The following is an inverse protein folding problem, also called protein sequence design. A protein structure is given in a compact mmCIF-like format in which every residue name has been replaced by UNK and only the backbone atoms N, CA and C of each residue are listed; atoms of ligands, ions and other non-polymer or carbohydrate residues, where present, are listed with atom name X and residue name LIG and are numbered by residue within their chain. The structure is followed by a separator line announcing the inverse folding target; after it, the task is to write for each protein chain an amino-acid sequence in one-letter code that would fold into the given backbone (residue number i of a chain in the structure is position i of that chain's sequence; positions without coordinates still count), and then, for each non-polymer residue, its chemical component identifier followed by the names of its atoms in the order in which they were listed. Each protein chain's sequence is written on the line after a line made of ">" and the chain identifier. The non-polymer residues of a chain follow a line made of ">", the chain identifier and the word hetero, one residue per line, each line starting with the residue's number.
data_IF_063182834487
#
_entry.id   IF_063182834487
#
_cell.length_a   1.000
_cell.length_b   1.000
_cell.length_c   1.000
_cell.angle_alpha   90.00
_cell.angle_beta   90.00
_cell.angle_gamma   90.00
#
_symmetry.space_group_name_H-M   'P 1'
#
loop_
_entity.id
_entity.type
_entity.pdbx_description
1 polymer ?
#
# COMPACT_ATOMS: atom_id res chain seq x y z
N UNK A 1 5.09 -62.78 -35.71
CA UNK A 1 4.17 -63.72 -34.95
C UNK A 1 3.96 -63.20 -34.04
N UNK A 2 2.73 -62.35 -33.89
CA UNK A 2 1.81 -62.34 -32.84
C UNK A 2 2.23 -61.38 -31.58
N UNK A 3 1.41 -60.11 -31.70
CA UNK A 3 0.05 -59.77 -31.05
C UNK A 3 -0.60 -58.72 -31.06
N UNK A 4 -1.18 -59.10 -31.62
CA UNK A 4 -2.59 -58.04 -31.04
C UNK A 4 -4.11 -58.73 -30.81
N UNK A 5 -4.08 -58.96 -29.57
CA UNK A 5 -5.77 -59.38 -29.01
C UNK A 5 -5.92 -57.90 -28.40
N UNK A 6 -6.82 -57.79 -27.72
CA UNK A 6 -8.27 -58.13 -27.81
C UNK A 6 -9.25 -57.14 -27.43
N UNK A 7 -10.01 -56.85 -28.27
CA UNK A 7 -11.03 -55.88 -27.48
C UNK A 7 -12.52 -56.75 -27.38
N UNK A 8 -13.37 -56.85 -25.86
CA UNK A 8 -14.13 -56.94 -25.45
C UNK A 8 -14.75 -56.01 -24.04
N UNK A 9 -15.63 -55.04 -24.38
CA UNK A 9 -16.66 -54.49 -23.79
C UNK A 9 -17.21 -55.20 -22.49
N UNK A 10 -17.53 -54.05 -21.37
CA UNK A 10 -18.50 -54.59 -20.57
C UNK A 10 -19.05 -53.21 -20.09
N UNK A 11 -19.56 -52.13 -20.35
CA UNK A 11 -20.80 -51.51 -19.74
C UNK A 11 -21.67 -51.49 -18.36
N UNK A 12 -21.92 -51.30 -17.01
CA UNK A 12 -22.81 -51.16 -15.89
C UNK A 12 -22.22 -50.32 -14.65
N UNK A 13 -22.40 -50.27 -13.52
CA UNK A 13 -23.65 -48.97 -13.76
C UNK A 13 -23.92 -49.00 -12.98
N UNK A 14 -24.53 -47.86 -12.28
CA UNK A 14 -24.89 -46.88 -11.48
C UNK A 14 -24.45 -46.78 -9.91
N UNK A 15 -24.96 -46.18 -8.61
CA UNK A 15 -25.34 -46.29 -7.00
C UNK A 15 -24.19 -46.63 -6.16
N UNK A 16 -23.04 -46.04 -5.67
CA UNK A 16 -23.39 -45.58 -4.11
C UNK A 16 -23.41 -43.98 -3.96
N UNK A 17 -24.42 -43.98 -3.63
CA UNK A 17 -24.63 -42.28 -2.89
C UNK A 17 -23.95 -42.23 -1.40
N UNK A 18 -23.97 -41.25 -0.75
CA UNK A 18 -23.68 -41.18 0.68
C UNK A 18 -22.74 -41.50 1.14
N UNK A 19 -21.77 -40.06 1.56
CA UNK A 19 -21.97 -39.41 2.87
C UNK A 19 -20.93 -37.92 2.63
N UNK A 20 -21.00 -36.67 2.60
CA UNK A 20 -21.06 -35.97 3.80
C UNK A 20 -19.99 -36.17 4.89
N UNK A 21 -19.01 -35.18 4.30
CA UNK A 21 -18.40 -34.60 5.36
C UNK A 21 -17.81 -33.00 4.67
N UNK A 22 -18.55 -32.21 4.62
CA UNK A 22 -18.12 -30.89 4.57
C UNK A 22 -18.04 -30.31 5.74
N UNK A 23 -16.59 -30.90 6.25
CA UNK A 23 -15.99 -30.30 7.29
C UNK A 23 -16.03 -28.41 6.85
N UNK A 24 -17.07 -27.58 7.50
CA UNK A 24 -17.49 -26.27 7.03
C UNK A 24 -17.02 -25.87 8.69
N UNK A 25 -15.51 -26.35 8.65
CA UNK A 25 -15.04 -25.17 9.90
C UNK A 25 -15.22 -24.03 10.00
N UNK A 26 -16.15 -23.51 11.26
CA UNK A 26 -16.44 -22.63 11.69
C UNK A 26 -15.62 -21.22 11.97
N UNK A 27 -15.11 -20.82 10.50
CA UNK A 27 -14.33 -19.82 10.90
C UNK A 27 -14.73 -18.07 11.02
N UNK A 28 -15.06 -18.82 12.39
CA UNK A 28 -15.41 -17.32 13.35
C UNK A 28 -14.12 -16.56 13.36
N UNK A 29 -13.42 -16.28 12.43
CA UNK A 29 -12.92 -15.02 12.81
C UNK A 29 -12.92 -14.07 12.44
N UNK A 30 -13.75 -13.10 13.07
CA UNK A 30 -13.47 -11.41 12.97
C UNK A 30 -12.76 -11.77 11.79
N UNK A 31 -13.15 -11.39 10.36
CA UNK A 31 -11.96 -11.05 9.40
C UNK A 31 -11.36 -9.89 9.72
N UNK A 32 -9.60 -9.89 9.17
CA UNK A 32 -9.12 -8.33 9.61
C UNK A 32 -9.75 -7.34 9.45
N UNK A 33 -10.31 -7.33 8.60
CA UNK A 33 -11.16 -6.18 8.17
C UNK A 33 -12.40 -5.61 9.26
N UNK A 34 -13.24 -6.27 9.94
CA UNK A 34 -13.80 -6.04 10.40
C UNK A 34 -12.90 -5.56 12.05
N UNK A 35 -11.66 -5.94 12.69
CA UNK A 35 -10.87 -5.45 13.67
C UNK A 35 -10.48 -4.53 13.27
N UNK A 36 -10.06 -3.73 11.39
CA UNK A 36 -10.04 -2.73 11.35
C UNK A 36 -10.98 -1.32 11.23
N UNK A 37 -12.28 -2.38 11.12
CA UNK A 37 -13.51 -1.21 10.83
C UNK A 37 -13.73 -0.88 12.43
N UNK A 38 -13.78 -2.09 13.54
CA UNK A 38 -13.33 -1.53 15.35
C UNK A 38 -12.27 -0.70 15.13
N UNK A 39 -11.65 -0.85 15.41
CA UNK A 39 -10.20 0.36 15.70
C UNK A 39 -10.53 1.62 14.95
N UNK A 40 -10.94 1.71 13.45
CA UNK A 40 -11.47 3.17 12.81
C UNK A 40 -12.49 3.88 13.96
N UNK A 41 -13.68 2.90 14.57
CA UNK A 41 -14.71 3.81 14.94
C UNK A 41 -14.01 3.68 16.42
N UNK A 42 -13.13 3.35 16.96
CA UNK A 42 -13.09 3.64 18.96
C UNK A 42 -11.89 4.70 18.86
N UNK A 43 -11.08 5.09 17.49
CA UNK A 43 -10.52 6.17 17.11
C UNK A 43 -11.04 7.47 17.25
N UNK A 44 -12.65 7.31 16.26
CA UNK A 44 -12.95 8.36 16.26
C UNK A 44 -13.92 9.02 17.39
N UNK A 45 -14.49 7.85 18.27
CA UNK A 45 -15.40 8.11 18.77
C UNK A 45 -13.58 8.83 20.46
N UNK A 46 -12.92 8.39 20.75
CA UNK A 46 -11.64 8.85 21.52
C UNK A 46 -11.28 10.32 20.88
N UNK A 47 -11.41 10.50 18.99
CA UNK A 47 -11.05 12.13 19.44
C UNK A 47 -12.42 13.00 19.19
N UNK A 48 -13.28 12.61 19.57
CA UNK A 48 -14.43 13.39 19.95
C UNK A 48 -14.45 13.81 21.31
N UNK A 49 -13.69 13.13 22.28
CA UNK A 49 -13.18 13.27 23.70
C UNK A 49 -12.24 13.89 24.09
N UNK A 50 -11.17 13.97 23.32
CA UNK A 50 -10.05 14.80 23.12
C UNK A 50 -10.03 16.35 22.76
N UNK A 51 -11.29 16.71 22.02
CA UNK A 51 -11.51 18.11 21.79
C UNK A 51 -11.73 19.05 22.79
N UNK A 52 -11.74 18.60 23.79
CA UNK A 52 -12.63 19.59 25.23
C UNK A 52 -11.17 19.89 26.22
N UNK A 53 -10.34 18.97 26.13
CA UNK A 53 -9.01 19.49 27.25
C UNK A 53 -7.54 19.83 26.54
N UNK A 54 -7.49 20.57 25.53
CA UNK A 54 -5.87 21.23 25.88
C UNK A 54 -5.89 22.57 25.43
N UNK A 55 -6.26 23.34 26.23
CA UNK A 55 -5.75 24.91 26.44
C UNK A 55 -4.44 24.53 27.46
N UNK A 56 -3.24 24.86 26.89
CA UNK A 56 -2.05 25.49 27.42
C UNK A 56 -0.42 24.76 26.33
N UNK A 57 0.14 26.35 26.39
CA UNK A 57 1.31 26.59 26.13
C UNK A 57 2.50 25.89 25.83
N UNK A 58 3.05 26.38 24.71
CA UNK A 58 4.63 26.46 24.09
C UNK A 58 5.54 25.78 24.66
N UNK A 59 6.59 25.29 23.61
CA UNK A 59 7.73 25.90 23.81
C UNK A 59 9.13 24.54 23.07
N UNK A 60 9.94 24.40 22.53
CA UNK A 60 10.66 23.92 22.00
C UNK A 60 11.46 22.52 22.62
N UNK A 61 11.31 21.32 21.57
CA UNK A 61 12.87 20.25 22.30
C UNK A 61 12.64 19.21 21.14
N UNK A 62 13.26 18.74 20.43
CA UNK A 62 13.77 17.75 19.24
C UNK A 62 13.23 16.63 20.31
N UNK A 63 12.47 15.67 19.87
CA UNK A 63 11.98 14.45 20.14
C UNK A 63 10.34 14.97 21.09
N UNK A 64 9.95 14.98 20.11
CA UNK A 64 8.19 15.37 20.74
C UNK A 64 7.59 13.84 20.63
N UNK A 65 7.78 13.42 21.62
CA UNK A 65 6.73 12.39 21.38
C UNK A 65 5.38 12.32 20.55
N UNK A 66 5.48 11.36 19.31
CA UNK A 66 4.89 11.68 18.44
C UNK A 66 3.55 10.68 19.33
N UNK A 67 2.17 11.04 19.12
CA UNK A 67 1.12 10.69 19.92
C UNK A 67 0.61 8.77 19.71
N UNK A 68 1.21 8.66 20.90
CA UNK A 68 0.39 6.90 21.06
C UNK A 68 0.14 6.36 19.83
N UNK A 69 -1.08 6.79 18.72
CA UNK A 69 -1.87 5.94 17.74
C UNK A 69 -0.40 6.00 16.34
N UNK A 70 0.73 7.36 16.33
CA UNK A 70 1.57 7.23 15.34
C UNK A 70 2.51 5.94 15.02
N UNK A 71 2.44 5.10 16.30
CA UNK A 71 3.30 4.28 16.41
C UNK A 71 2.88 2.87 15.90
N UNK A 72 1.34 3.29 15.83
CA UNK A 72 0.66 1.99 15.11
C UNK A 72 0.30 1.72 14.12
N UNK A 73 0.24 3.00 13.11
CA UNK A 73 0.37 3.21 11.95
C UNK A 73 1.42 2.97 11.42
N UNK A 74 2.51 3.17 11.86
CA UNK A 74 4.09 2.88 11.45
C UNK A 74 4.43 1.27 11.64
N UNK A 75 4.22 0.54 12.62
CA UNK A 75 4.08 -0.39 12.37
C UNK A 75 3.10 -1.57 11.60
N UNK A 76 2.23 -1.04 11.98
CA UNK A 76 0.78 -1.42 10.62
C UNK A 76 1.77 -1.44 9.34
N UNK A 77 2.00 -0.50 9.11
CA UNK A 77 2.68 -0.47 7.92
C UNK A 77 4.00 -0.84 7.49
N UNK A 78 4.83 -1.02 8.40
CA UNK A 78 6.28 -2.11 8.32
C UNK A 78 5.69 -3.50 8.42
N UNK A 79 4.72 -4.06 9.02
CA UNK A 79 4.23 -5.23 8.91
C UNK A 79 3.42 -5.58 7.43
N UNK A 80 2.51 -4.81 7.03
CA UNK A 80 1.94 -4.81 5.63
C UNK A 80 3.12 -4.99 4.27
N UNK A 81 4.26 -3.91 4.57
CA UNK A 81 5.12 -4.06 3.75
C UNK A 81 6.40 -5.43 3.54
N UNK A 82 6.24 -6.01 4.97
CA UNK A 82 7.10 -7.18 5.40
C UNK A 82 6.04 -8.29 4.51
N UNK A 83 5.28 -8.41 4.72
CA UNK A 83 4.12 -9.42 4.87
C UNK A 83 3.65 -9.27 3.02
N UNK A 84 4.49 -8.37 2.52
CA UNK A 84 3.71 -8.19 1.13
C UNK A 84 2.14 -7.64 0.89
N UNK A 85 1.22 -7.47 1.90
CA UNK A 85 0.01 -7.08 2.11
C UNK A 85 -0.28 -6.03 0.86
N UNK A 86 -0.46 -5.79 -0.04
CA UNK A 86 -0.22 -5.09 -0.98
C UNK A 86 -1.46 -3.87 -0.85
N UNK A 87 -2.93 -4.35 0.17
CA UNK A 87 -3.77 -4.13 0.43
C UNK A 87 -3.71 -3.53 1.69
N UNK A 88 -3.18 -3.78 2.77
CA UNK A 88 -2.76 -3.37 4.25
C UNK A 88 -1.86 -1.75 3.37
N UNK A 89 -0.68 -1.76 3.05
CA UNK A 89 0.34 -0.57 2.11
C UNK A 89 -1.04 0.34 1.39
N UNK A 90 -1.74 0.07 1.32
CA UNK A 90 -2.93 0.84 0.58
C UNK A 90 -3.79 1.69 2.07
N UNK A 91 -4.58 0.93 2.61
CA UNK A 91 -5.27 1.33 3.60
C UNK A 91 -4.42 2.53 4.47
N UNK A 92 -3.11 1.99 4.85
CA UNK A 92 -2.21 3.02 5.89
C UNK A 92 -1.65 4.14 4.88
N UNK A 93 -1.16 4.09 3.49
CA UNK A 93 -0.77 5.11 2.59
C UNK A 93 -1.98 6.07 1.91
N UNK A 94 -3.28 6.00 1.98
CA UNK A 94 -4.45 6.42 1.81
C UNK A 94 -4.87 7.41 2.72
N UNK A 95 -4.36 7.08 3.88
CA UNK A 95 -4.76 7.84 5.44
C UNK A 95 -3.84 8.99 4.98
N UNK A 96 -4.48 10.11 4.71
CA UNK A 96 -3.18 11.41 4.18
C UNK A 96 -2.81 12.63 5.56
N UNK A 97 -3.75 12.26 6.73
CA UNK A 97 -3.08 12.68 7.78
C UNK A 97 -2.41 12.24 8.74
N UNK A 98 -0.98 12.00 9.60
CA UNK A 98 0.18 11.44 9.84
C UNK A 98 0.17 11.28 9.00
N UNK A 99 0.24 11.18 7.50
CA UNK A 99 1.80 10.37 7.19
C UNK A 99 2.90 10.47 7.40
N UNK A 100 2.79 11.73 7.17
CA UNK A 100 4.85 12.12 7.20
C UNK A 100 4.85 11.28 8.31
N UNK A 101 4.32 11.26 9.89
CA UNK A 101 5.00 11.01 10.93
C UNK A 101 5.29 9.02 10.93
N UNK A 102 3.58 8.14 10.31
CA UNK A 102 3.84 7.02 9.83
C UNK A 102 5.49 7.04 9.13
N UNK A 103 5.28 7.85 8.26
CA UNK A 103 6.62 7.59 7.22
C UNK A 103 8.24 7.84 7.72
N UNK A 104 8.55 8.50 8.41
CA UNK A 104 9.27 9.08 9.77
C UNK A 104 9.77 7.72 10.59
N UNK A 105 8.47 7.40 11.21
CA UNK A 105 8.63 6.53 12.13
C UNK A 105 9.01 5.03 11.54
N UNK A 106 9.28 4.53 10.27
CA UNK A 106 9.24 3.35 9.58
C UNK A 106 11.23 3.17 9.77
N UNK A 107 11.51 1.69 9.61
CA UNK A 107 12.63 1.03 9.78
C UNK A 107 13.19 1.91 8.20
N UNK A 108 14.49 1.68 8.51
CA UNK A 108 15.47 2.22 7.16
C UNK A 108 14.91 1.11 6.06
N UNK A 109 14.84 -0.30 6.19
CA UNK A 109 14.82 -1.42 5.33
C UNK A 109 13.31 -1.13 5.21
N UNK A 110 12.07 -1.05 5.90
CA UNK A 110 10.79 -1.24 5.34
C UNK A 110 10.74 0.21 4.59
N UNK A 111 11.32 1.27 4.92
CA UNK A 111 11.56 2.77 3.35
C UNK A 111 11.96 2.52 2.20
N UNK A 112 12.56 1.15 2.41
CA UNK A 112 13.15 1.28 0.60
C UNK A 112 11.95 0.25 0.49
N UNK A 113 11.46 -0.90 0.87
CA UNK A 113 10.59 -1.74 0.77
C UNK A 113 9.03 -0.79 0.41
N UNK A 114 9.16 0.48 1.44
CA UNK A 114 7.83 1.47 0.78
C UNK A 114 8.55 2.47 -0.63
N UNK A 115 9.47 2.76 -0.99
CA UNK A 115 9.98 3.17 -2.37
C UNK A 115 9.60 2.18 -2.90
N UNK A 116 10.18 1.26 -2.89
CA UNK A 116 10.13 -0.04 -4.38
C UNK A 116 8.83 -0.36 -4.86
N UNK A 117 7.85 -0.28 -3.10
CA UNK A 117 6.39 -0.80 -3.74
C UNK A 117 5.59 0.83 -4.34
N UNK A 118 5.90 1.88 -4.28
CA UNK A 118 5.44 3.15 -4.34
C UNK A 118 6.33 3.42 -6.08
N UNK A 119 6.65 2.58 -6.55
CA UNK A 119 7.61 3.00 -7.51
C UNK A 119 6.98 1.62 -8.95
N UNK A 120 6.72 0.53 -7.73
CA UNK A 120 6.31 0.02 -8.82
C UNK A 120 4.53 -0.07 -9.14
N UNK A 121 4.12 0.67 -8.15
CA UNK A 121 2.31 1.07 -8.31
C UNK A 121 2.61 1.95 -9.26
N UNK A 122 3.23 2.70 -9.25
CA UNK A 122 3.35 3.46 -10.25
C UNK A 122 3.64 3.13 -12.06
N UNK A 123 4.61 2.45 -11.85
CA UNK A 123 4.65 1.98 -13.03
C UNK A 123 3.88 1.26 -13.43
N UNK A 124 2.92 0.28 -12.79
CA UNK A 124 1.78 -0.30 -13.64
C UNK A 124 0.01 0.39 -13.37
N UNK A 125 0.37 1.39 -12.78
CA UNK A 125 -0.67 2.41 -12.61
C UNK A 125 -0.12 3.69 -12.84
N UNK A 126 0.22 4.69 -13.34
CA UNK A 126 0.82 6.01 -13.74
C UNK A 126 -0.28 6.84 -13.22
N UNK A 127 -1.97 7.10 -13.32
CA UNK A 127 -2.93 7.78 -12.87
C UNK A 127 -2.64 7.93 -11.04
N UNK A 128 -1.70 7.13 -10.48
CA UNK A 128 -1.67 7.03 -9.03
C UNK A 128 -0.25 7.93 -8.66
N UNK A 129 0.19 8.11 -9.04
CA UNK A 129 1.35 8.83 -9.36
C UNK A 129 1.12 10.44 -8.18
N UNK A 130 -0.42 10.98 -8.46
CA UNK A 130 -0.54 12.27 -7.72
C UNK A 130 -0.92 11.73 -6.24
N UNK A 131 -0.83 10.67 -6.12
CA UNK A 131 -1.66 9.94 -4.91
C UNK A 131 -0.46 9.46 -4.10
N UNK A 132 0.37 8.93 -4.67
CA UNK A 132 1.80 8.44 -4.53
C UNK A 132 3.17 9.46 -3.90
N UNK A 133 3.25 10.33 -4.61
CA UNK A 133 4.01 11.87 -4.94
C UNK A 133 4.32 11.87 -3.28
N UNK A 134 3.35 12.26 -2.94
CA UNK A 134 3.29 12.78 -1.12
C UNK A 134 4.36 11.94 -0.39
N UNK A 135 4.27 10.74 -0.21
CA UNK A 135 4.44 9.14 0.19
C UNK A 135 6.04 9.18 -0.18
N UNK A 136 6.51 9.17 -1.65
CA UNK A 136 7.56 9.35 -2.22
C UNK A 136 8.59 10.42 -1.19
N UNK A 137 7.69 11.63 -1.45
CA UNK A 137 8.44 12.96 -0.98
C UNK A 137 9.02 12.66 0.48
N UNK A 138 7.98 12.31 1.67
CA UNK A 138 8.18 12.01 2.66
C UNK A 138 9.69 10.48 3.06
N UNK A 139 9.46 9.77 2.30
CA UNK A 139 10.03 8.62 2.34
C UNK A 139 11.81 9.07 1.59
N UNK A 140 11.66 9.93 0.72
CA UNK A 140 12.97 10.48 0.46
C UNK A 140 13.58 11.65 1.30
N UNK A 141 12.96 12.23 1.94
CA UNK A 141 13.01 13.59 3.05
C UNK A 141 13.82 12.66 4.40
N UNK A 142 12.98 12.06 5.03
CA UNK A 142 13.10 11.46 6.57
C UNK A 142 14.34 10.27 5.97
N UNK A 143 14.46 9.15 5.14
CA UNK A 143 15.06 7.77 4.93
C UNK A 143 16.69 8.48 3.94
N UNK A 144 16.57 9.59 3.53
CA UNK A 144 17.61 10.30 2.54
C UNK A 144 19.19 9.33 2.57
N UNK A 145 19.50 9.17 3.98
CA UNK A 145 21.11 8.63 4.08
C UNK A 145 20.99 6.70 4.08
N UNK A 146 20.02 6.28 4.05
CA UNK A 146 19.65 5.20 3.18
C UNK A 146 19.29 5.12 1.62
N UNK A 147 18.93 5.58 1.35
CA UNK A 147 18.38 5.84 0.16
C UNK A 147 19.91 6.51 -0.99
N UNK A 148 20.26 6.75 -0.04
CA UNK A 148 22.00 7.50 -0.97
C UNK A 148 22.77 7.20 -0.99
N UNK A 149 22.85 5.82 0.60
CA UNK A 149 24.21 5.02 0.44
C UNK A 149 23.96 3.93 0.01
N UNK A 150 22.57 3.11 0.08
CA UNK A 150 22.76 1.66 -0.37
C UNK A 150 22.64 1.87 -2.07
N UNK A 151 23.12 0.45 -2.73
CA UNK A 151 22.32 0.34 -4.12
C UNK A 151 21.56 0.64 -4.51
N UNK A 152 20.46 -0.35 -4.13
CA UNK A 152 19.20 -0.77 -3.70
C UNK A 152 17.89 0.73 -3.90
N UNK A 153 18.80 1.28 -2.49
CA UNK A 153 17.83 2.87 -2.48
C UNK A 153 18.25 3.75 -3.67
N UNK A 154 19.31 3.73 -4.25
CA UNK A 154 19.74 4.54 -5.34
C UNK A 154 19.49 4.26 -6.39
N UNK A 155 18.99 2.94 -7.03
CA UNK A 155 18.11 2.29 -7.77
C UNK A 155 16.83 2.99 -8.05
N UNK A 156 16.36 2.76 -6.79
CA UNK A 156 14.80 3.02 -6.63
C UNK A 156 14.98 4.41 -6.42
N UNK A 157 15.95 5.57 -6.47
CA UNK A 157 15.46 7.06 -6.77
C UNK A 157 16.05 7.40 -8.36
N UNK A 158 16.66 6.12 -8.80
CA UNK A 158 16.70 6.31 -9.99
C UNK A 158 15.60 5.96 -11.15
N UNK A 159 14.91 5.17 -10.73
CA UNK A 159 13.62 5.32 -11.44
C UNK A 159 12.41 5.76 -10.92
N UNK A 160 12.24 6.68 -9.42
CA UNK A 160 11.57 7.47 -9.22
C UNK A 160 12.10 8.65 -10.34
N UNK A 161 13.50 9.29 -10.01
CA UNK A 161 13.73 10.21 -11.57
C UNK A 161 13.00 10.31 -13.16
N UNK A 162 13.44 8.80 -13.29
CA UNK A 162 12.66 8.30 -14.95
C UNK A 162 11.05 8.96 -14.37
N UNK A 163 10.59 8.56 -13.41
CA UNK A 163 8.77 8.58 -13.79
C UNK A 163 8.72 10.12 -13.54
N UNK A 164 9.42 10.50 -12.83
CA UNK A 164 9.18 12.31 -12.61
C UNK A 164 9.28 12.71 -14.20
N UNK A 165 10.53 12.49 -14.92
CA UNK A 165 10.79 13.11 -16.12
C UNK A 165 9.81 12.88 -17.16
N UNK A 166 9.88 11.31 -17.52
CA UNK A 166 8.28 11.09 -18.74
C UNK A 166 7.12 11.46 -18.19
N UNK A 167 6.70 12.13 -16.88
CA UNK A 167 5.84 12.67 -16.57
C UNK A 167 5.72 14.47 -17.35
N UNK A 168 7.01 14.75 -16.88
CA UNK A 168 7.46 16.16 -16.77
C UNK A 168 7.22 16.17 -18.66
N UNK A 169 7.99 15.64 -19.34
CA UNK A 169 7.69 15.56 -20.61
C UNK A 169 6.17 15.81 -21.35
N UNK A 170 5.31 14.53 -20.94
CA UNK A 170 4.07 14.35 -21.01
C UNK A 170 3.38 15.39 -20.57
N UNK A 171 3.84 16.31 -20.04
CA UNK A 171 3.23 17.36 -19.09
C UNK A 171 3.07 18.80 -20.19
N UNK A 172 4.50 18.62 -20.68
CA UNK A 172 4.84 19.70 -21.27
C UNK A 172 4.31 19.28 -23.29
N UNK A 173 4.25 18.37 -23.74
CA UNK A 173 3.29 18.38 -24.96
C UNK A 173 1.82 18.54 -24.89
N UNK A 174 0.98 18.14 -23.52
CA UNK A 174 -0.64 18.37 -22.98
C UNK A 174 -0.47 19.82 -22.96
N UNK A 175 0.28 20.53 -22.63
CA UNK A 175 0.20 22.01 -22.59
C UNK A 175 0.75 22.79 -23.73
N UNK A 176 1.26 22.34 -24.60
CA UNK A 176 1.01 22.76 -26.37
C UNK A 176 0.01 22.11 -26.91
N UNK A 177 -0.70 21.14 -26.55
CA UNK A 177 -2.07 20.75 -27.41
C UNK A 177 -3.22 21.42 -26.69
N UNK A 178 -3.09 21.79 -25.41
CA UNK A 178 -3.89 22.53 -25.16
C UNK A 178 -4.35 24.41 -25.13
N UNK A 179 -3.14 24.80 -25.61
CA UNK A 179 -2.92 26.24 -26.09
C UNK A 179 -3.78 25.74 -27.66
N UNK A 180 -3.19 24.69 -28.73
CA UNK A 180 -3.79 24.61 -29.35
C UNK A 180 -5.58 24.15 -30.04
N UNK A 181 -5.91 23.91 -28.41
CA UNK A 181 -7.35 23.22 -28.52
C UNK A 181 -8.28 24.68 -28.06
N UNK A 182 -7.82 25.82 -27.76
CA UNK A 182 -7.78 27.22 -27.06
C UNK A 182 -7.77 27.92 -28.20
N UNK A 183 -7.11 27.61 -28.53
CA UNK A 183 -7.17 28.57 -30.23
C UNK A 183 -7.62 28.29 -31.28
N UNK A 184 -8.60 27.17 -31.37
CA UNK A 184 -9.68 26.77 -31.77
C UNK A 184 -10.97 26.68 -31.82
N UNK A 185 -11.32 27.34 -30.12
CA UNK A 185 -12.35 26.93 -29.66
C UNK A 185 -12.41 28.65 -29.67
N UNK A 186 -11.69 29.70 -29.88
CA UNK A 186 -11.64 31.09 -29.93
C UNK A 186 -12.22 31.50 -31.20
#
# INVERSE_FOLDING_TARGET
>A
IEDIGGEKRRKNSEDIASDDDDDDDDDDSETVQERLKSILNTLKEENEQLLDSTNADSGGGFAGDLPEGTKDLSQILSLALQSGDSAGVEGVVGVREGRSSTVRGLGSGDALLLLNWCVDKIKRRPTRYMQLSGVLRFVVKYHAGVMGGGREGRRGLEEVEKLGGERAERLRDLVVLEGRLNGLLE
#
